data_IF_237328520338
#
_entry.id   IF_237328520338
#
_cell.length_a   1.000
_cell.length_b   1.000
_cell.length_c   1.000
_cell.angle_alpha   90.00
_cell.angle_beta   90.00
_cell.angle_gamma   90.00
#
_symmetry.space_group_name_H-M   'P 1'
#
loop_
_entity.id
_entity.type
_entity.pdbx_description
1 polymer ?
#
# COMPACT_ATOMS: atom_id res chain seq x y z
N UNK A 1 -56.55 14.10 24.48
CA UNK A 1 -56.00 13.20 24.79
C UNK A 1 -54.75 12.69 24.54
N UNK A 2 -53.27 12.70 24.86
CA UNK A 2 -51.99 12.47 24.88
C UNK A 2 -50.69 13.31 24.30
N UNK A 3 -50.70 14.25 25.50
CA UNK A 3 -49.05 14.69 25.69
C UNK A 3 -48.26 15.68 24.53
N UNK A 4 -48.04 17.01 24.93
CA UNK A 4 -46.91 17.28 25.13
C UNK A 4 -46.01 17.42 25.60
N UNK A 5 -44.71 17.86 25.70
CA UNK A 5 -43.60 18.55 26.60
C UNK A 5 -42.40 17.29 26.65
N UNK A 6 -41.71 17.17 26.37
CA UNK A 6 -40.13 18.31 26.63
C UNK A 6 -39.02 18.27 26.50
N UNK A 7 -38.20 18.72 26.04
CA UNK A 7 -36.58 19.13 25.44
C UNK A 7 -36.05 18.24 26.85
N UNK A 8 -34.76 17.87 26.47
CA UNK A 8 -33.48 18.70 27.26
C UNK A 8 -32.37 18.44 25.52
N UNK A 9 -31.99 19.53 26.19
CA UNK A 9 -30.21 20.55 25.64
C UNK A 9 -29.01 19.51 26.23
N UNK A 10 -28.10 18.66 25.19
CA UNK A 10 -26.60 18.76 25.97
C UNK A 10 -25.80 18.58 24.49
N UNK A 11 -25.02 19.56 24.80
CA UNK A 11 -24.38 19.98 23.57
C UNK A 11 -23.00 19.09 24.21
N UNK A 12 -21.08 19.34 23.05
CA UNK A 12 -20.38 18.90 23.54
C UNK A 12 -19.99 17.44 22.45
N UNK A 13 -19.46 17.95 21.02
CA UNK A 13 -18.22 18.28 20.90
C UNK A 13 -17.33 17.32 20.44
N UNK A 14 -17.43 17.23 18.75
CA UNK A 14 -16.37 16.08 18.38
C UNK A 14 -14.85 16.63 18.01
N UNK A 15 -13.72 16.27 18.80
CA UNK A 15 -12.40 16.59 18.91
C UNK A 15 -12.03 14.90 18.34
N UNK A 16 -12.14 15.04 16.84
CA UNK A 16 -11.98 13.68 16.26
C UNK A 16 -10.23 13.74 16.03
N UNK A 17 -9.83 13.35 16.86
CA UNK A 17 -8.04 12.41 17.07
C UNK A 17 -7.89 11.77 15.66
N UNK A 18 -7.29 12.05 14.68
CA UNK A 18 -6.65 11.56 13.56
C UNK A 18 -5.03 10.76 14.14
N UNK A 19 -5.09 9.70 14.37
CA UNK A 19 -4.37 8.71 14.47
C UNK A 19 -4.55 7.57 15.47
N UNK A 20 -5.17 6.29 14.70
CA UNK A 20 -5.15 4.98 14.73
C UNK A 20 -5.73 4.53 13.36
N UNK A 21 -5.51 3.73 12.49
CA UNK A 21 -4.94 2.14 12.96
C UNK A 21 -4.41 1.37 11.68
N UNK A 22 -3.07 1.80 11.12
CA UNK A 22 -2.73 0.92 9.88
C UNK A 22 -2.55 -0.80 10.06
N UNK A 23 -3.29 -0.79 9.47
CA UNK A 23 -2.67 -2.40 8.70
C UNK A 23 -3.52 -3.68 10.00
N UNK A 24 -4.43 -4.34 9.85
CA UNK A 24 -4.58 -5.66 9.82
C UNK A 24 -5.28 -6.64 9.20
N UNK A 25 -4.38 -7.24 8.22
CA UNK A 25 -5.30 -8.72 7.64
C UNK A 25 -6.05 -9.00 6.51
N UNK A 26 -5.36 -8.19 4.61
CA UNK A 26 -6.07 -8.79 3.58
C UNK A 26 -5.97 -10.12 3.34
N UNK A 27 -7.24 -10.86 4.12
CA UNK A 27 -6.75 -12.40 3.04
C UNK A 27 -8.67 -12.61 2.23
N UNK A 28 -7.84 -12.51 0.89
CA UNK A 28 -8.60 -13.18 -0.42
C UNK A 28 -10.03 -12.56 -0.46
N UNK A 29 -10.53 -12.52 -1.26
CA UNK A 29 -11.42 -12.89 -2.88
C UNK A 29 -11.26 -12.13 -3.74
N UNK A 30 -10.20 -12.97 -4.84
CA UNK A 30 -10.16 -12.28 -6.18
C UNK A 30 -11.76 -12.24 -6.49
N UNK A 31 -12.40 -10.84 -6.96
CA UNK A 31 -13.30 -10.34 -7.30
C UNK A 31 -13.43 -9.36 -8.58
N UNK A 32 -12.73 -9.48 -9.71
CA UNK A 32 -12.76 -8.59 -10.90
C UNK A 32 -13.72 -7.52 -10.30
N UNK A 33 -13.92 -6.58 -9.60
CA UNK A 33 -15.33 -6.16 -9.19
C UNK A 33 -14.73 -4.34 -9.70
N UNK A 34 -14.97 -3.78 -11.13
CA UNK A 34 -14.75 -2.56 -11.18
C UNK A 34 -14.90 -1.99 -10.13
N UNK A 35 -13.85 -0.67 -9.39
CA UNK A 35 -14.42 -0.21 -8.55
C UNK A 35 -15.55 1.11 -9.13
N UNK A 36 -16.66 0.88 -8.85
CA UNK A 36 -17.51 1.83 -9.29
C UNK A 36 -17.28 3.12 -9.01
N UNK A 37 -17.27 3.92 -10.00
CA UNK A 37 -16.69 5.23 -9.65
C UNK A 37 -18.16 5.48 -8.69
N UNK A 38 -18.23 5.61 -7.83
CA UNK A 38 -19.64 5.92 -6.71
C UNK A 38 -19.47 7.75 -6.56
N UNK A 39 -20.03 8.00 -7.60
CA UNK A 39 -20.05 9.74 -7.98
C UNK A 39 -21.18 9.41 -6.31
N UNK A 40 -20.22 10.35 -5.55
CA UNK A 40 -21.08 10.89 -3.75
C UNK A 40 -21.70 12.10 -4.38
N UNK A 41 -22.83 12.07 -4.99
CA UNK A 41 -23.85 13.18 -5.14
C UNK A 41 -24.17 13.63 -3.44
N UNK A 42 -23.51 14.79 -3.37
CA UNK A 42 -23.99 15.51 -2.03
C UNK A 42 -25.81 15.49 -2.09
N UNK A 43 -26.60 14.97 -1.36
CA UNK A 43 -27.69 14.81 -0.95
C UNK A 43 -28.20 16.53 -1.63
N UNK A 44 -29.55 17.21 -2.21
CA UNK A 44 -30.10 18.14 -2.33
C UNK A 44 -30.15 18.75 -0.85
N UNK A 45 -30.02 20.02 -0.89
CA UNK A 45 -30.19 21.01 0.62
C UNK A 45 -31.69 21.30 0.73
N UNK A 46 -31.87 21.37 1.86
CA UNK A 46 -33.29 21.16 2.59
C UNK A 46 -34.41 22.21 1.46
N UNK A 47 -33.67 23.52 1.46
CA UNK A 47 -33.66 24.72 0.64
C UNK A 47 -34.37 23.90 -0.84
N UNK A 48 -33.43 23.14 -1.45
CA UNK A 48 -33.96 22.92 -2.68
C UNK A 48 -35.09 21.93 -2.73
N UNK A 49 -35.18 20.60 -1.89
CA UNK A 49 -36.01 20.42 -1.40
C UNK A 49 -37.59 20.93 -1.72
N UNK A 50 -37.42 21.62 -0.68
CA UNK A 50 -38.38 22.90 -0.55
C UNK A 50 -38.85 23.75 -1.61
N UNK A 51 -37.73 23.99 -2.20
CA UNK A 51 -37.93 25.14 -3.77
C UNK A 51 -38.43 23.93 -4.95
N UNK A 52 -38.27 22.82 -4.92
CA UNK A 52 -38.60 21.53 -5.90
C UNK A 52 -39.92 21.05 -5.78
N UNK A 53 -40.48 21.24 -4.26
CA UNK A 53 -41.89 20.70 -3.75
C UNK A 53 -42.94 22.38 -3.97
N UNK A 54 -42.37 23.03 -3.74
CA UNK A 54 -42.99 24.71 -4.12
C UNK A 54 -43.50 24.72 -5.75
N UNK A 55 -42.46 24.65 -6.04
CA UNK A 55 -42.60 24.47 -7.68
C UNK A 55 -43.41 23.55 -8.29
N UNK A 56 -43.71 22.27 -8.01
CA UNK A 56 -44.44 21.50 -8.21
C UNK A 56 -46.17 21.28 -7.75
N UNK A 57 -45.98 22.18 -6.52
CA UNK A 57 -47.36 22.43 -6.32
C UNK A 57 -48.00 23.75 -7.16
N UNK A 58 -46.81 25.01 -7.18
CA UNK A 58 -47.27 26.22 -8.00
C UNK A 58 -47.73 25.81 -9.49
N UNK A 59 -47.40 24.77 -10.35
CA UNK A 59 -47.72 24.19 -11.34
C UNK A 59 -48.85 23.18 -11.27
N UNK A 60 -49.46 22.76 -10.19
CA UNK A 60 -50.80 21.59 -10.28
C UNK A 60 -52.00 22.21 -9.23
N UNK A 61 -52.94 22.11 -9.75
CA UNK A 61 -54.09 21.93 -8.89
C UNK A 61 -54.70 23.55 -8.65
N UNK A 62 -55.72 23.70 -7.63
CA UNK A 62 -55.95 25.11 -7.32
C UNK A 62 -55.13 26.33 -6.53
N UNK A 63 -53.48 25.85 -6.65
CA UNK A 63 -52.62 26.78 -6.48
C UNK A 63 -52.35 27.30 -7.79
N UNK A 64 -52.58 26.89 -9.27
CA UNK A 64 -51.83 26.91 -9.87
C UNK A 64 -52.94 28.52 -10.35
N UNK A 65 -54.20 27.85 -10.59
CA UNK A 65 -55.03 28.62 -10.55
C UNK A 65 -54.81 29.94 -9.64
N UNK A 66 -54.99 30.24 -8.05
CA UNK A 66 -54.72 31.21 -7.57
C UNK A 66 -53.76 32.10 -7.78
N UNK A 67 -52.79 31.56 -8.51
CA UNK A 67 -51.21 32.08 -8.56
C UNK A 67 -51.37 33.14 -10.39
N UNK A 68 -53.03 32.45 -10.79
CA UNK A 68 -53.27 32.77 -12.29
C UNK A 68 -51.89 33.68 -13.07
N UNK A 69 -50.78 33.20 -13.17
CA UNK A 69 -50.13 33.12 -14.14
C UNK A 69 -48.50 34.12 -13.81
N UNK A 70 -49.26 34.64 -12.29
CA UNK A 70 -48.00 35.59 -11.61
C UNK A 70 -46.77 34.49 -11.05
N UNK A 71 -46.83 33.37 -11.39
CA UNK A 71 -45.48 32.69 -11.57
C UNK A 71 -44.67 32.52 -12.64
N UNK A 72 -43.59 32.74 -12.97
CA UNK A 72 -42.50 31.99 -14.02
C UNK A 72 -42.13 31.07 -13.61
N UNK A 73 -43.14 30.00 -14.74
CA UNK A 73 -42.08 28.63 -14.20
C UNK A 73 -41.00 28.31 -14.65
N UNK A 74 -40.32 29.04 -15.50
CA UNK A 74 -39.04 29.36 -16.63
C UNK A 74 -38.09 29.51 -15.31
N UNK A 75 -38.44 30.99 -14.86
CA UNK A 75 -37.80 31.77 -14.01
C UNK A 75 -37.50 30.71 -13.15
N UNK A 76 -38.28 29.69 -12.15
CA UNK A 76 -38.19 28.70 -10.94
C UNK A 76 -37.57 27.20 -11.56
N UNK A 77 -37.56 26.77 -12.80
CA UNK A 77 -36.61 25.85 -13.52
C UNK A 77 -35.25 26.43 -13.30
N UNK A 78 -34.81 27.97 -13.56
CA UNK A 78 -33.63 28.23 -14.05
C UNK A 78 -32.73 28.72 -12.54
N UNK A 79 -34.05 28.81 -11.74
CA UNK A 79 -33.44 28.39 -10.49
C UNK A 79 -32.71 27.48 -9.33
N UNK A 80 -33.82 26.77 -9.87
CA UNK A 80 -33.68 24.99 -9.67
C UNK A 80 -31.98 24.75 -9.97
N UNK A 81 -32.09 24.92 -11.57
CA UNK A 81 -30.70 23.94 -12.02
C UNK A 81 -29.68 24.90 -11.82
N UNK A 82 -29.45 26.43 -11.83
CA UNK A 82 -28.32 26.70 -10.94
C UNK A 82 -28.16 26.15 -9.60
N UNK A 83 -28.77 26.40 -8.48
CA UNK A 83 -28.89 25.38 -7.72
C UNK A 83 -28.06 24.23 -7.70
N UNK A 84 -28.29 23.00 -8.99
CA UNK A 84 -28.00 21.41 -9.02
C UNK A 84 -26.70 21.98 -9.81
N UNK A 85 -26.41 22.90 -10.67
CA UNK A 85 -24.99 23.68 -11.16
C UNK A 85 -23.63 23.79 -9.89
N UNK A 86 -24.55 24.34 -9.00
CA UNK A 86 -23.55 25.03 -7.70
C UNK A 86 -23.08 23.48 -7.17
N UNK A 87 -24.30 22.65 -6.97
CA UNK A 87 -23.68 21.69 -5.96
C UNK A 87 -23.09 20.81 -6.76
N UNK A 88 -23.24 20.68 -7.78
CA UNK A 88 -22.10 19.58 -8.93
C UNK A 88 -20.48 20.47 -8.85
N UNK A 89 -20.44 21.80 -8.78
CA UNK A 89 -19.41 22.40 -8.80
C UNK A 89 -18.38 21.78 -6.89
N UNK A 90 -19.22 21.77 -6.45
CA UNK A 90 -18.57 22.12 -5.05
C UNK A 90 -17.52 20.58 -4.38
N UNK A 91 -17.69 19.46 -5.38
CA UNK A 91 -16.29 18.90 -5.63
C UNK A 91 -15.28 19.20 -6.40
N UNK A 92 -15.44 19.44 -7.64
CA UNK A 92 -14.39 19.92 -8.37
C UNK A 92 -13.79 21.17 -7.13
N UNK A 93 -14.06 22.06 -7.23
CA UNK A 93 -13.79 23.41 -6.49
C UNK A 93 -13.46 22.72 -4.77
N UNK A 94 -13.78 21.87 -4.53
CA UNK A 94 -12.91 20.58 -3.39
C UNK A 94 -11.67 20.44 -3.82
N UNK A 95 -11.80 19.80 -4.89
CA UNK A 95 -10.54 18.72 -5.48
C UNK A 95 -9.51 19.97 -5.80
N UNK A 96 -9.92 21.22 -6.29
CA UNK A 96 -8.86 22.00 -6.58
C UNK A 96 -8.34 22.83 -5.33
N UNK A 97 -8.86 22.98 -4.19
CA UNK A 97 -8.92 23.64 -3.09
C UNK A 97 -7.66 22.59 -2.44
N UNK A 98 -8.39 21.23 -2.46
CA UNK A 98 -7.09 20.24 -1.97
C UNK A 98 -5.72 20.16 -2.37
N UNK A 99 -5.66 20.06 -4.26
CA UNK A 99 -4.77 20.17 -5.18
C UNK A 99 -3.56 21.88 -4.75
N UNK A 100 -4.68 22.52 -4.34
CA UNK A 100 -3.78 24.21 -4.02
C UNK A 100 -3.03 23.67 -3.08
N UNK A 101 -3.84 22.90 -1.99
CA UNK A 101 -2.67 22.88 -0.39
C UNK A 101 -1.87 21.61 -1.02
N UNK A 102 -1.86 20.89 -1.08
CA UNK A 102 -0.84 19.80 -1.87
C UNK A 102 0.26 20.36 -2.41
N UNK A 103 -0.09 21.45 -3.45
CA UNK A 103 0.89 22.12 -3.85
C UNK A 103 2.19 22.88 -2.68
N UNK A 104 1.07 23.83 -1.98
CA UNK A 104 1.95 24.13 -0.89
C UNK A 104 2.50 23.62 -0.07
N UNK A 105 1.93 22.35 0.59
CA UNK A 105 2.76 21.44 1.09
C UNK A 105 3.98 20.41 0.39
N UNK A 106 3.89 20.50 -0.58
CA UNK A 106 5.06 20.23 -1.62
C UNK A 106 6.32 20.93 -1.51
N UNK A 107 6.53 21.96 -1.21
CA UNK A 107 7.21 23.26 -0.96
C UNK A 107 7.96 23.04 0.49
N UNK A 108 7.32 22.75 1.39
CA UNK A 108 7.50 22.47 2.48
C UNK A 108 8.43 20.87 2.93
N UNK A 109 7.54 19.92 2.22
CA UNK A 109 8.44 18.67 1.85
C UNK A 109 9.79 18.77 0.93
N UNK A 110 9.83 19.44 0.11
CA UNK A 110 10.91 20.18 -0.84
C UNK A 110 12.11 20.35 0.38
N UNK A 111 11.56 21.51 0.93
CA UNK A 111 12.03 22.49 2.36
C UNK A 111 12.70 21.44 3.16
N UNK A 112 11.61 20.34 3.87
CA UNK A 112 12.38 19.60 4.79
C UNK A 112 13.34 18.79 4.15
N UNK A 113 12.97 17.81 3.16
CA UNK A 113 13.70 17.18 2.48
C UNK A 113 15.45 17.56 2.00
N UNK A 114 15.27 18.98 2.02
CA UNK A 114 16.87 19.58 2.06
C UNK A 114 17.72 20.12 3.13
N UNK A 115 17.06 19.92 4.49
CA UNK A 115 17.53 20.42 5.17
C UNK A 115 18.50 19.13 5.76
N UNK A 116 19.53 19.67 6.13
CA UNK A 116 20.39 18.74 6.89
C UNK A 116 20.78 18.66 8.53
N UNK A 117 21.08 17.65 9.53
CA UNK A 117 21.56 17.73 10.23
C UNK A 117 22.43 18.91 10.67
N UNK A 118 22.38 20.05 12.11
CA UNK A 118 22.94 20.50 12.53
C UNK A 118 23.45 20.49 13.75
N UNK A 119 24.43 20.56 14.34
CA UNK A 119 24.83 21.09 15.82
C UNK A 119 23.47 22.44 16.24
N UNK A 120 23.14 22.18 17.47
CA UNK A 120 22.15 23.27 17.97
C UNK A 120 23.06 23.94 18.95
N UNK A 121 23.09 25.44 18.58
CA UNK A 121 23.68 26.59 19.14
C UNK A 121 23.13 26.89 20.35
N UNK A 122 24.60 26.83 21.53
CA UNK A 122 24.52 27.26 23.57
C UNK A 122 22.97 27.94 23.38
N UNK A 123 22.00 27.49 24.29
CA UNK A 123 20.85 28.70 24.53
C UNK A 123 20.01 28.10 23.60
N UNK A 124 20.12 28.19 22.35
CA UNK A 124 18.91 27.68 21.87
C UNK A 124 18.10 27.33 21.81
N UNK A 125 16.42 27.59 21.93
CA UNK A 125 15.44 26.63 22.32
C UNK A 125 14.72 26.19 20.77
N UNK A 126 14.33 25.00 21.29
CA UNK A 126 13.35 24.57 19.46
C UNK A 126 12.36 24.87 19.57
N UNK A 127 11.75 25.56 18.37
CA UNK A 127 10.03 26.55 18.26
C UNK A 127 9.53 25.33 18.91
N UNK A 128 9.84 24.28 17.45
CA UNK A 128 8.93 22.58 17.68
C UNK A 128 9.56 21.55 18.10
N UNK A 129 8.93 20.33 18.47
CA UNK A 129 9.12 19.35 18.86
C UNK A 129 10.05 18.16 17.50
N UNK A 130 9.50 18.56 16.45
CA UNK A 130 10.42 17.82 15.27
C UNK A 130 12.07 18.21 14.89
N UNK A 131 12.04 19.43 15.62
CA UNK A 131 13.88 20.41 15.50
C UNK A 131 14.71 19.66 15.86
N UNK A 132 14.44 17.90 17.42
CA UNK A 132 15.00 17.66 18.13
C UNK A 132 15.87 16.73 16.98
N UNK A 133 15.54 16.27 15.94
CA UNK A 133 15.44 15.40 14.67
C UNK A 133 16.98 15.45 14.00
N UNK A 134 16.89 17.09 14.22
CA UNK A 134 17.90 17.59 12.89
C UNK A 134 18.39 18.32 13.63
N UNK A 135 18.09 19.00 14.80
CA UNK A 135 19.20 19.90 15.70
C UNK A 135 19.29 19.41 17.20
N UNK A 136 20.92 18.71 16.99
CA UNK A 136 21.41 18.06 17.74
C UNK A 136 22.25 18.65 18.89
N UNK A 137 22.14 18.13 19.77
CA UNK A 137 23.53 18.90 21.03
C UNK A 137 24.51 17.73 20.44
N UNK A 138 25.86 18.54 20.85
CA UNK A 138 27.09 18.07 20.58
C UNK A 138 27.71 17.09 21.42
N UNK A 139 26.82 16.48 22.37
CA UNK A 139 26.86 15.14 23.58
C UNK A 139 26.31 14.53 22.74
N UNK A 140 25.21 14.37 21.75
CA UNK A 140 24.34 13.15 21.32
C UNK A 140 25.14 13.01 20.19
N UNK A 141 25.84 13.88 19.53
CA UNK A 141 26.67 13.83 17.86
C UNK A 141 26.77 11.97 18.07
N UNK A 142 27.30 11.54 18.94
CA UNK A 142 28.46 10.26 18.74
C UNK A 142 27.47 9.27 18.93
N UNK A 143 26.14 9.34 19.77
CA UNK A 143 25.02 8.73 20.03
C UNK A 143 24.51 8.33 18.75
N UNK A 144 23.57 9.54 18.26
CA UNK A 144 22.79 9.41 16.78
C UNK A 144 23.71 9.06 15.78
N UNK A 145 25.13 9.58 16.14
CA UNK A 145 25.55 9.08 14.52
C UNK A 145 25.93 7.38 14.76
N UNK A 146 26.15 6.63 15.85
CA UNK A 146 26.17 5.00 15.97
C UNK A 146 24.61 4.35 15.43
N UNK A 147 24.03 4.98 16.10
CA UNK A 147 22.29 4.63 15.52
C UNK A 147 21.86 4.93 14.24
N UNK A 148 22.01 5.78 13.72
CA UNK A 148 21.73 5.98 12.43
C UNK A 148 23.13 4.66 11.23
N UNK A 149 23.89 4.85 11.65
CA UNK A 149 24.55 3.65 11.47
C UNK A 149 24.24 1.80 11.79
N UNK A 150 23.55 1.79 12.76
CA UNK A 150 23.00 0.67 13.18
C UNK A 150 21.52 0.20 12.04
N UNK A 151 21.06 1.58 11.93
CA UNK A 151 20.14 1.61 11.51
C UNK A 151 20.27 1.50 9.61
N UNK A 152 20.70 1.81 9.24
CA UNK A 152 21.80 1.43 7.85
C UNK A 152 21.98 0.36 7.72
N UNK A 153 22.52 -0.14 8.57
CA UNK A 153 22.78 -2.04 8.52
C UNK A 153 21.96 -3.14 8.74
N UNK A 154 20.76 -2.67 9.65
CA UNK A 154 19.37 -3.17 8.87
C UNK A 154 18.88 -2.88 7.37
N UNK A 155 18.67 -1.54 7.40
CA UNK A 155 18.44 -0.85 5.78
C UNK A 155 18.51 -2.27 4.99
N UNK A 156 20.15 -1.68 5.01
CA UNK A 156 20.62 -2.61 3.95
C UNK A 156 20.77 -3.91 3.89
N UNK A 157 20.46 -4.60 5.18
CA UNK A 157 19.97 -6.47 4.66
C UNK A 157 18.72 -6.54 4.11
N UNK A 158 17.95 -5.57 4.51
CA UNK A 158 16.17 -5.78 4.01
C UNK A 158 16.47 -5.33 2.69
N UNK A 159 16.95 -4.65 2.23
CA UNK A 159 17.31 -3.70 0.53
C UNK A 159 17.68 -5.33 -0.09
N UNK A 160 19.12 -5.98 0.53
CA UNK A 160 19.46 -7.33 -0.26
C UNK A 160 18.47 -8.66 -0.10
N UNK A 161 17.49 -8.53 0.60
CA UNK A 161 16.32 -9.69 1.11
C UNK A 161 15.40 -9.16 -0.27
N UNK A 162 14.57 -7.91 -0.18
CA UNK A 162 14.28 -7.32 -0.88
C UNK A 162 14.16 -7.55 -2.48
N UNK A 163 14.97 -7.23 -2.74
CA UNK A 163 16.19 -7.36 -4.31
C UNK A 163 15.90 -8.79 -5.06
N UNK A 164 16.48 -9.89 -3.74
CA UNK A 164 16.53 -11.22 -3.80
C UNK A 164 15.43 -11.40 -4.52
N UNK A 165 14.04 -11.14 -3.53
CA UNK A 165 12.43 -11.50 -3.81
C UNK A 165 12.05 -11.08 -5.20
N UNK A 166 12.34 -9.80 -5.39
CA UNK A 166 11.68 -8.98 -6.63
C UNK A 166 12.68 -9.43 -7.86
N UNK A 167 13.96 -10.06 -7.85
CA UNK A 167 14.76 -10.65 -8.96
C UNK A 167 14.26 -11.97 -8.97
N UNK A 168 13.94 -13.03 -8.22
CA UNK A 168 13.16 -14.06 -8.37
C UNK A 168 11.73 -13.95 -9.07
N UNK A 169 10.84 -13.36 -8.58
CA UNK A 169 9.36 -13.07 -8.96
C UNK A 169 9.99 -12.96 -10.60
N UNK A 170 10.47 -11.46 -10.68
CA UNK A 170 10.46 -11.33 -11.72
C UNK A 170 11.26 -12.53 -12.99
N UNK A 171 11.83 -13.38 -12.52
CA UNK A 171 12.26 -14.74 -13.23
C UNK A 171 11.34 -15.66 -13.06
N UNK A 172 10.55 -15.65 -12.38
CA UNK A 172 9.08 -16.58 -12.16
C UNK A 172 8.15 -15.68 -13.60
N UNK A 173 8.03 -14.56 -13.55
CA UNK A 173 7.21 -13.49 -14.27
C UNK A 173 8.09 -13.76 -15.44
N UNK A 174 9.00 -13.64 -15.95
CA UNK A 174 9.80 -13.73 -17.43
C UNK A 174 9.24 -15.49 -17.79
N UNK A 175 9.73 -16.58 -17.05
CA UNK A 175 10.12 -17.54 -17.09
C UNK A 175 8.03 -18.64 -17.35
N UNK A 176 7.34 -17.65 -16.88
CA UNK A 176 6.11 -18.14 -17.00
C UNK A 176 5.31 -17.53 -17.94
N UNK A 177 5.96 -16.44 -18.72
CA UNK A 177 5.75 -16.27 -20.00
C UNK A 177 6.37 -16.97 -21.08
N UNK A 178 7.67 -17.53 -20.75
CA UNK A 178 8.45 -18.65 -21.48
C UNK A 178 7.93 -19.67 -21.33
N UNK A 179 6.77 -19.96 -20.45
CA UNK A 179 6.31 -21.59 -21.24
C UNK A 179 6.21 -22.27 -22.08
N UNK A 180 7.21 -22.27 -22.74
CA UNK A 180 7.28 -22.67 -24.58
C UNK A 180 8.92 -22.59 -24.68
N UNK A 181 9.84 -23.40 -23.50
CA UNK A 181 11.17 -23.86 -23.54
C UNK A 181 12.68 -23.06 -24.21
N UNK A 182 13.15 -23.01 -22.76
CA UNK A 182 14.29 -23.25 -23.23
C UNK A 182 15.42 -23.18 -21.62
N UNK A 183 15.91 -24.33 -21.51
CA UNK A 183 16.53 -24.65 -20.12
C UNK A 183 17.58 -23.51 -19.13
N UNK A 184 16.89 -23.46 -18.09
CA UNK A 184 17.73 -22.73 -17.30
C UNK A 184 18.76 -23.64 -16.86
N UNK A 185 20.41 -23.65 -17.16
CA UNK A 185 21.66 -24.20 -16.74
C UNK A 185 22.14 -23.78 -15.11
N UNK A 186 22.17 -25.10 -14.62
CA UNK A 186 23.13 -24.59 -12.97
C UNK A 186 24.26 -24.48 -12.91
N UNK A 187 24.57 -23.46 -12.36
CA UNK A 187 25.69 -23.03 -12.36
C UNK A 187 26.86 -23.78 -11.77
N UNK A 188 26.52 -24.96 -11.39
CA UNK A 188 26.94 -26.09 -10.62
C UNK A 188 27.09 -26.97 -10.76
N UNK A 189 26.25 -28.20 -11.42
CA UNK A 189 26.63 -29.47 -12.52
C UNK A 189 26.19 -29.32 -13.99
N UNK A 190 26.01 -27.49 -14.18
CA UNK A 190 25.81 -27.17 -16.35
C UNK A 190 25.28 -27.70 -16.65
N UNK A 191 24.04 -28.21 -16.03
CA UNK A 191 22.62 -29.15 -16.70
C UNK A 191 21.67 -28.40 -16.67
N UNK A 192 20.69 -28.37 -17.64
CA UNK A 192 19.53 -28.19 -17.54
C UNK A 192 18.87 -28.25 -15.96
N UNK A 193 18.14 -27.40 -15.38
CA UNK A 193 17.33 -27.60 -14.33
C UNK A 193 15.93 -27.76 -14.58
N UNK A 194 16.43 -29.02 -14.78
CA UNK A 194 14.59 -30.49 -15.02
C UNK A 194 14.00 -30.33 -13.71
N UNK A 195 12.68 -30.05 -13.23
CA UNK A 195 11.65 -30.94 -12.21
C UNK A 195 12.15 -29.44 -11.24
N UNK A 196 12.54 -30.01 -10.16
CA UNK A 196 12.57 -28.98 -9.14
C UNK A 196 13.79 -28.29 -8.36
N UNK A 197 13.71 -27.10 -8.60
CA UNK A 197 14.54 -25.77 -8.33
C UNK A 197 14.63 -25.36 -7.29
N UNK A 198 15.51 -25.12 -6.46
CA UNK A 198 15.82 -23.93 -5.37
C UNK A 198 16.12 -22.43 -5.55
N UNK A 199 15.29 -21.60 -5.16
CA UNK A 199 16.16 -20.36 -5.11
C UNK A 199 16.37 -19.82 -3.71
N UNK A 200 18.01 -19.36 -3.94
CA UNK A 200 18.66 -18.79 -2.16
C UNK A 200 17.90 -17.25 -2.31
N UNK A 201 17.52 -16.89 -0.88
CA UNK A 201 17.20 -15.46 -0.72
C UNK A 201 17.75 -14.24 -1.33
N UNK A 202 19.07 -14.64 -1.69
CA UNK A 202 19.95 -13.51 -2.65
C UNK A 202 19.57 -13.96 -4.38
N UNK A 203 18.56 -14.54 -4.50
CA UNK A 203 17.55 -14.71 -6.02
C UNK A 203 18.25 -15.70 -6.78
N UNK A 204 19.13 -16.11 -6.77
CA UNK A 204 20.03 -17.02 -8.02
C UNK A 204 19.39 -18.65 -7.66
N UNK A 205 19.59 -18.85 -8.26
CA UNK A 205 18.64 -19.99 -9.36
C UNK A 205 19.67 -21.63 -9.29
N UNK A 206 19.29 -22.57 -9.22
CA UNK A 206 20.49 -23.95 -8.76
C UNK A 206 19.31 -25.25 -9.32
N UNK A 207 19.82 -26.49 -9.55
CA UNK A 207 19.10 -27.74 -9.08
C UNK A 207 19.00 -27.92 -7.77
N UNK A 208 18.14 -28.92 -7.64
CA UNK A 208 17.45 -29.07 -5.78
C UNK A 208 18.41 -30.11 -5.54
N UNK A 209 19.00 -30.41 -6.38
CA UNK A 209 20.35 -31.94 -6.45
C UNK A 209 21.71 -31.23 -5.96
N UNK A 210 22.10 -30.14 -6.34
CA UNK A 210 22.93 -29.33 -6.35
C UNK A 210 22.90 -28.46 -5.16
N UNK A 211 21.86 -27.89 -4.52
CA UNK A 211 21.46 -27.28 -3.74
C UNK A 211 21.61 -28.24 -2.69
N UNK A 212 20.95 -29.65 -2.51
CA UNK A 212 20.89 -30.39 -1.42
C UNK A 212 22.36 -30.83 -1.18
N UNK A 213 23.19 -31.27 -2.06
CA UNK A 213 24.34 -31.73 -2.17
C UNK A 213 25.80 -30.62 -1.22
N UNK A 214 25.15 -29.40 -1.63
CA UNK A 214 26.11 -27.92 -0.95
C UNK A 214 25.73 -28.20 0.73
N UNK A 215 24.52 -28.39 0.61
CA UNK A 215 23.31 -28.59 2.12
C UNK A 215 24.18 -29.95 3.18
N UNK A 216 24.57 -30.88 2.48
CA UNK A 216 24.97 -32.29 2.92
C UNK A 216 26.76 -31.97 3.31
N UNK A 217 27.21 -30.78 2.29
CA UNK A 217 28.69 -30.92 2.71
C UNK A 217 29.02 -30.00 3.98
N UNK A 218 27.66 -29.10 4.92
CA UNK A 218 28.01 -28.39 5.56
C UNK A 218 27.64 -29.58 7.20
N UNK A 219 29.15 -29.17 8.14
CA UNK A 219 29.07 -30.27 9.50
C UNK A 219 28.64 -29.35 10.42
N UNK A 220 28.05 -29.94 11.29
CA UNK A 220 27.89 -29.26 12.40
C UNK A 220 26.01 -28.72 12.74
N UNK A 221 25.84 -29.23 14.16
CA UNK A 221 24.17 -28.28 14.39
C UNK A 221 23.24 -29.52 13.74
N UNK A 222 22.07 -28.80 14.05
CA UNK A 222 20.78 -29.02 13.40
C UNK A 222 20.71 -28.84 11.47
N UNK A 223 20.48 -29.40 10.50
CA UNK A 223 20.10 -28.71 9.41
C UNK A 223 19.62 -27.28 9.04
N UNK A 224 18.82 -27.05 9.95
CA UNK A 224 17.70 -25.66 9.59
C UNK A 224 18.79 -24.59 10.12
N UNK A 225 19.84 -24.73 11.20
CA UNK A 225 20.82 -23.63 11.70
C UNK A 225 21.73 -23.71 10.71
N UNK A 226 21.98 -24.64 9.49
CA UNK A 226 23.30 -24.32 8.62
C UNK A 226 23.43 -23.27 7.92
N UNK A 227 24.41 -22.82 7.47
CA UNK A 227 24.60 -22.02 6.37
C UNK A 227 25.85 -22.45 4.89
N UNK A 228 24.90 -22.17 3.91
CA UNK A 228 25.61 -22.74 2.67
C UNK A 228 25.97 -21.12 2.13
N UNK A 229 26.97 -21.35 1.55
CA UNK A 229 27.27 -19.85 0.67
C UNK A 229 26.87 -20.16 -0.94
N UNK A 230 26.18 -19.16 -1.53
CA UNK A 230 25.81 -18.95 -2.60
C UNK A 230 27.01 -19.32 -3.64
N UNK A 231 26.59 -20.53 -4.65
CA UNK A 231 27.80 -20.26 -5.85
C UNK A 231 28.09 -19.44 -6.52
N UNK A 232 27.79 -18.51 -6.75
CA UNK A 232 26.95 -17.32 -7.78
C UNK A 232 27.72 -15.99 -7.11
N UNK A 233 27.23 -15.46 -5.93
CA UNK A 233 27.50 -14.44 -5.26
C UNK A 233 28.25 -14.25 -3.89
N UNK A 234 28.46 -15.49 -3.43
CA UNK A 234 29.14 -16.16 -1.67
C UNK A 234 28.16 -15.28 -0.87
N UNK A 235 27.03 -15.11 -1.00
CA UNK A 235 26.26 -14.36 0.08
C UNK A 235 25.99 -15.98 0.87
N UNK A 236 25.80 -15.62 2.44
CA UNK A 236 25.84 -16.81 3.10
C UNK A 236 24.27 -16.40 3.42
N UNK A 237 23.78 -18.24 3.09
CA UNK A 237 22.02 -18.75 3.48
C UNK A 237 21.77 -19.82 4.24
N UNK A 238 20.95 -19.11 5.28
CA UNK A 238 20.58 -19.80 5.83
C UNK A 238 19.23 -21.13 5.41
N UNK A 239 19.47 -21.98 6.00
CA UNK A 239 18.96 -23.29 5.39
C UNK A 239 17.82 -23.68 5.39
N UNK A 240 17.16 -23.24 6.75
CA UNK A 240 15.71 -23.24 7.67
C UNK A 240 14.80 -22.21 6.58
N UNK A 241 15.70 -21.04 6.24
CA UNK A 241 14.64 -20.20 5.70
C UNK A 241 14.89 -19.24 4.67
N UNK A 242 16.05 -19.48 3.86
CA UNK A 242 16.38 -18.67 3.04
C UNK A 242 16.54 -19.76 1.69
N UNK A 243 16.20 -20.45 1.62
CA UNK A 243 15.83 -21.72 0.34
C UNK A 243 14.51 -21.71 0.33
N UNK A 244 14.06 -21.06 -0.98
CA UNK A 244 12.73 -21.70 -1.86
C UNK A 244 12.93 -22.67 -2.35
N UNK A 245 11.36 -23.92 -2.41
CA UNK A 245 11.96 -25.17 -3.81
C UNK A 245 10.51 -24.91 -4.37
N UNK A 246 10.32 -25.25 -5.72
CA UNK A 246 9.74 -24.45 -6.75
C UNK A 246 10.09 -25.65 -7.65
N UNK A 247 8.36 -26.09 -8.18
CA UNK A 247 8.81 -27.00 -9.26
C UNK A 247 7.71 -28.29 -9.02
N UNK A 248 7.40 -29.28 -10.23
CA UNK A 248 6.64 -30.19 -9.69
C UNK A 248 7.56 -31.25 -8.88
N UNK A 249 7.35 -32.42 -8.59
CA UNK A 249 7.66 -33.62 -8.06
C UNK A 249 7.85 -34.06 -9.48
N UNK A 250 8.77 -35.14 -9.66
CA UNK A 250 8.87 -35.84 -10.86
C UNK A 250 8.52 -37.00 -10.32
N UNK A 251 7.53 -37.62 -10.84
CA UNK A 251 6.85 -39.01 -10.60
C UNK A 251 8.13 -39.61 -10.57
N UNK A 252 8.06 -40.53 -8.98
CA UNK A 252 9.40 -42.18 -8.79
C UNK A 252 8.97 -43.07 -10.10
N UNK A 253 10.12 -42.60 -10.32
CA UNK A 253 10.68 -44.40 -11.79
C UNK A 253 10.27 -45.12 -10.52
N UNK A 254 9.63 -46.25 -10.59
CA UNK A 254 9.72 -47.43 -9.80
C UNK A 254 10.65 -48.50 -10.18
N UNK A 255 11.60 -48.71 -9.18
CA UNK A 255 12.40 -49.41 -9.88
C UNK A 255 11.77 -50.87 -9.90
N UNK A 256 12.33 -51.04 -11.15
CA UNK A 256 12.02 -52.18 -11.56
C UNK A 256 12.73 -53.67 -11.15
N UNK A 257 11.97 -54.28 -9.92
CA UNK A 257 12.30 -55.56 -9.51
C UNK A 257 12.72 -56.65 -10.74
N UNK A 258 14.15 -56.86 -10.64
CA UNK A 258 14.34 -57.92 -11.45
C UNK A 258 13.72 -59.35 -10.76
N UNK A 259 13.15 -60.14 -11.78
CA UNK A 259 13.07 -61.52 -11.40
C UNK A 259 13.61 -62.00 -12.66
N UNK A 260 14.48 -63.30 -12.02
CA UNK A 260 15.40 -64.30 -12.77
C UNK A 260 15.11 -64.92 -13.62
N UNK A 261 15.88 -65.51 -14.76
CA UNK A 261 15.51 -66.57 -15.57
C UNK A 261 16.44 -66.82 -16.64
#
# INVERSE_FOLDING_TARGET
WGRMAGRSVGGGGDEADPSADLGRGARGRTGRNAVAHAEVFHAPSETEVVLEYLAALASRGKVAEMLDGRLDQDAAKSHLAMLEGMRSEFKPSRAYANAQRQYVYSFDELEMAMMRMQLRAPGEVLQHDHEKYFKIYEAELVVRNKELSDEKVVANADLSKATGTLRYLEGLARRGRELGGEGCLCPVCREDIVGQRAVLSCGHLFCRRCVLALIARTRGGRRQDRKIQCPTCRTPILVGSEIAYCGAALPEEDEGEGEDG
#
